data_IF_015992917228
#
_entry.id   IF_015992917228
#
_cell.length_a   1.000
_cell.length_b   1.000
_cell.length_c   1.000
_cell.angle_alpha   90.00
_cell.angle_beta   90.00
_cell.angle_gamma   90.00
#
_symmetry.space_group_name_H-M   'P 1'
#
loop_
_entity.id
_entity.type
_entity.pdbx_description
1 polymer ?
#
# COMPACT_ATOMS: atom_id res chain seq x y z
N UNK A 1 15.25 12.10 -25.24
CA UNK A 1 13.71 11.28 -26.06
C UNK A 1 14.01 9.76 -25.85
N UNK A 2 15.53 9.33 -25.54
CA UNK A 2 15.75 7.66 -25.32
C UNK A 2 15.22 7.58 -23.52
N UNK A 3 16.17 8.71 -22.84
CA UNK A 3 16.48 8.13 -21.05
C UNK A 3 14.94 8.77 -20.80
N UNK A 4 13.82 9.35 -21.54
CA UNK A 4 12.34 9.37 -21.03
C UNK A 4 11.63 7.93 -20.71
N UNK A 5 12.09 7.33 -22.03
CA UNK A 5 11.59 6.04 -22.33
C UNK A 5 12.25 4.46 -21.04
N UNK A 6 13.79 5.06 -20.65
CA UNK A 6 13.96 3.85 -19.53
C UNK A 6 13.34 4.17 -17.90
N UNK A 7 13.36 5.68 -17.61
CA UNK A 7 12.64 6.17 -16.48
C UNK A 7 11.36 5.41 -16.47
N UNK A 8 10.44 5.79 -17.41
CA UNK A 8 9.15 5.33 -17.98
C UNK A 8 9.28 3.54 -17.49
N UNK A 9 9.97 2.97 -18.30
CA UNK A 9 10.45 1.29 -17.71
C UNK A 9 10.33 1.12 -16.59
N UNK A 10 11.07 1.28 -15.70
CA UNK A 10 11.78 1.39 -14.32
C UNK A 10 10.42 1.56 -13.63
N UNK A 11 9.99 2.90 -13.59
CA UNK A 11 8.77 2.78 -12.54
C UNK A 11 7.67 2.17 -12.95
N UNK A 12 7.69 1.23 -13.87
CA UNK A 12 6.74 0.12 -13.92
C UNK A 12 6.51 -1.01 -13.56
N UNK A 13 8.10 -1.16 -13.83
CA UNK A 13 9.11 -2.15 -13.22
C UNK A 13 8.30 -2.30 -11.26
N UNK A 14 8.64 -1.19 -10.86
CA UNK A 14 8.66 -1.10 -9.28
C UNK A 14 7.13 -1.01 -8.92
N UNK A 15 6.53 -0.35 -10.00
CA UNK A 15 4.73 -0.34 -9.55
C UNK A 15 4.62 -1.76 -9.47
N UNK A 16 4.95 -2.72 -10.34
CA UNK A 16 4.62 -4.21 -10.97
C UNK A 16 4.81 -4.67 -9.25
N UNK A 17 5.93 -5.08 -8.92
CA UNK A 17 6.75 -5.43 -7.91
C UNK A 17 6.19 -4.97 -6.28
N UNK A 18 5.99 -3.65 -6.73
CA UNK A 18 5.05 -3.47 -5.32
C UNK A 18 3.71 -3.91 -4.96
N UNK A 19 3.13 -3.59 -6.43
CA UNK A 19 1.33 -4.51 -6.36
C UNK A 19 1.37 -5.91 -5.82
N UNK A 20 2.76 -6.81 -6.38
CA UNK A 20 2.93 -8.43 -6.01
C UNK A 20 3.11 -8.25 -4.59
N UNK A 21 3.98 -7.79 -4.04
CA UNK A 21 4.24 -7.31 -2.70
C UNK A 21 2.92 -7.52 -1.87
N UNK A 22 1.92 -6.42 -2.06
CA UNK A 22 0.81 -6.06 -1.25
C UNK A 22 -0.43 -7.08 -2.01
N UNK A 23 -0.48 -7.81 -2.29
CA UNK A 23 -1.19 -9.12 -3.00
C UNK A 23 -0.87 -9.91 -2.37
N UNK A 24 0.43 -10.55 -2.06
CA UNK A 24 1.15 -11.43 -1.12
C UNK A 24 0.65 -11.08 0.43
N UNK A 25 0.90 -10.33 0.32
CA UNK A 25 0.70 -10.15 1.73
C UNK A 25 -1.22 -10.11 2.32
N UNK A 26 -2.03 -9.46 1.39
CA UNK A 26 -3.45 -9.58 1.64
C UNK A 26 -3.39 -11.11 1.46
N UNK A 27 -2.96 -11.66 0.83
CA UNK A 27 -3.46 -13.10 0.46
C UNK A 27 -3.18 -13.74 2.21
N UNK A 28 -2.11 -13.68 2.87
CA UNK A 28 -1.95 -14.06 4.27
C UNK A 28 -2.83 -13.81 5.10
N UNK A 29 -2.94 -12.30 5.09
CA UNK A 29 -4.27 -11.79 6.24
C UNK A 29 -5.72 -12.40 5.69
N UNK A 30 -5.86 -12.58 4.46
CA UNK A 30 -6.70 -13.79 4.51
C UNK A 30 -6.84 -15.09 4.95
N UNK A 31 -5.76 -15.67 4.92
CA UNK A 31 -6.07 -16.75 5.31
C UNK A 31 -5.42 -16.83 7.05
N UNK A 32 -5.10 -15.79 7.78
CA UNK A 32 -5.11 -15.74 9.45
C UNK A 32 -6.86 -15.18 9.79
N UNK A 33 -7.23 -14.41 8.98
CA UNK A 33 -8.81 -14.51 9.38
C UNK A 33 -9.76 -13.26 8.15
N UNK A 34 -10.00 -12.20 9.17
CA UNK A 34 -10.60 -11.05 8.82
C UNK A 34 -9.59 -9.98 8.29
N UNK A 35 -9.25 -10.37 6.83
CA UNK A 35 -8.47 -9.04 6.56
C UNK A 35 -8.64 -7.57 6.78
N UNK A 36 -9.82 -7.56 6.81
CA UNK A 36 -10.87 -5.76 6.49
C UNK A 36 -11.79 -5.44 7.69
N UNK A 37 -10.82 -5.63 8.87
CA UNK A 37 -11.58 -5.28 9.97
C UNK A 37 -12.35 -4.19 10.38
N UNK A 38 -13.57 -3.74 10.70
CA UNK A 38 -14.21 -2.69 11.17
C UNK A 38 -14.35 -2.16 12.29
N UNK A 39 -13.86 -2.66 13.19
CA UNK A 39 -13.82 -2.46 14.57
C UNK A 39 -12.58 -1.26 15.46
N UNK A 40 -11.86 -0.52 14.75
CA UNK A 40 -11.26 0.69 15.09
C UNK A 40 -11.95 1.44 15.09
N UNK A 41 -11.82 2.42 16.41
CA UNK A 41 -12.76 3.24 16.82
C UNK A 41 -11.46 4.28 17.27
N UNK A 42 -11.34 5.35 16.65
CA UNK A 42 -10.05 6.32 16.86
C UNK A 42 -10.94 7.50 17.96
N UNK A 43 -9.79 7.81 18.84
CA UNK A 43 -10.22 8.83 19.78
C UNK A 43 -9.99 10.25 19.41
N UNK A 44 -8.80 10.60 18.37
CA UNK A 44 -8.60 11.96 17.95
C UNK A 44 -8.09 11.42 16.66
N UNK A 45 -8.05 13.20 16.02
CA UNK A 45 -7.56 12.96 14.87
C UNK A 45 -6.32 14.34 15.17
N UNK A 46 -5.09 14.40 14.26
CA UNK A 46 -3.92 14.95 14.14
C UNK A 46 -4.27 16.48 14.60
N UNK A 47 -4.84 16.88 13.84
CA UNK A 47 -5.38 18.34 14.21
C UNK A 47 -5.94 18.64 15.26
N UNK A 48 -6.36 17.31 16.22
CA UNK A 48 -6.98 17.87 17.34
C UNK A 48 -5.46 17.79 18.56
N UNK A 49 -4.43 16.87 18.18
CA UNK A 49 -3.37 17.01 18.93
C UNK A 49 -2.13 18.60 18.83
N UNK A 50 -2.10 18.44 17.58
CA UNK A 50 -1.24 19.99 17.24
C UNK A 50 -2.12 20.82 17.94
N UNK A 51 -1.40 21.33 18.86
CA UNK A 51 -1.22 22.82 19.78
C UNK A 51 0.32 23.32 18.94
#
# INVERSE_FOLDING_TARGET
MSEQQAQGADAVVDLNNELKTRREKLAALREQGVPFPNDFRRDHTSDQLQR
#
